data_IF_343626569553
#
_entry.id   IF_343626569553
#
_cell.length_a   1.000
_cell.length_b   1.000
_cell.length_c   1.000
_cell.angle_alpha   90.00
_cell.angle_beta   90.00
_cell.angle_gamma   90.00
#
_symmetry.space_group_name_H-M   'P 1'
#
loop_
_entity.id
_entity.type
_entity.pdbx_description
1 polymer ?
#
# COMPACT_ATOMS: atom_id res chain seq x y z
N UNK A 1 2.88 -11.86 -3.47
CA UNK A 1 3.34 -11.56 -1.55
C UNK A 1 2.47 -10.49 -1.45
N UNK A 2 2.63 -9.77 -1.40
CA UNK A 2 2.10 -7.87 -0.98
C UNK A 2 0.28 -8.36 -0.65
N UNK A 3 -0.21 -8.60 -1.27
CA UNK A 3 -1.57 -9.09 -1.42
C UNK A 3 -2.14 -9.84 -0.51
N UNK A 4 -1.22 -10.87 -0.16
CA UNK A 4 -1.82 -12.13 1.10
C UNK A 4 -1.58 -11.62 2.32
N UNK A 5 -0.15 -10.75 2.39
CA UNK A 5 0.14 -10.12 3.60
C UNK A 5 -0.79 -9.10 3.98
N UNK A 6 -1.45 -7.77 3.06
CA UNK A 6 -2.46 -7.22 3.17
C UNK A 6 -3.67 -7.81 3.51
N UNK A 7 -4.19 -8.92 2.83
CA UNK A 7 -5.51 -9.68 3.36
C UNK A 7 -5.38 -10.23 4.86
N UNK A 8 -4.44 -10.42 4.85
CA UNK A 8 -3.55 -11.83 6.24
C UNK A 8 -3.76 -10.38 7.50
N UNK A 9 -4.15 -9.16 7.43
CA UNK A 9 -3.71 -8.06 8.20
C UNK A 9 -1.92 -7.70 8.47
N UNK A 10 -1.17 -8.47 8.32
CA UNK A 10 0.07 -8.05 8.64
C UNK A 10 0.60 -6.59 8.36
N UNK A 11 0.38 -6.90 6.80
CA UNK A 11 0.71 -4.98 6.28
C UNK A 11 -0.03 -4.38 5.64
N UNK A 12 0.01 -3.02 5.50
CA UNK A 12 -0.86 -2.54 4.35
C UNK A 12 0.00 -2.57 3.81
N UNK A 13 -0.77 -2.55 2.05
CA UNK A 13 -0.47 -2.42 0.95
C UNK A 13 -0.73 -1.17 0.03
N UNK A 14 0.08 -0.22 -0.45
CA UNK A 14 -0.04 1.35 -0.46
C UNK A 14 -0.04 0.78 -2.29
N UNK A 15 -0.88 1.24 -3.10
CA UNK A 15 -1.20 1.37 -4.38
C UNK A 15 -1.07 2.75 -5.09
N UNK A 16 -1.33 3.08 -6.14
CA UNK A 16 -1.62 4.29 -6.90
C UNK A 16 -2.98 4.38 -6.08
N UNK A 17 -3.90 3.79 -6.28
CA UNK A 17 -5.57 3.60 -6.37
C UNK A 17 -5.57 4.29 -4.67
N UNK A 18 -5.11 4.32 -3.73
CA UNK A 18 -4.71 4.86 -2.12
C UNK A 18 -4.73 6.47 -2.85
N UNK A 19 -3.85 7.31 -3.75
CA UNK A 19 -4.10 8.59 -3.92
C UNK A 19 -5.45 8.98 -3.84
N UNK A 20 -6.11 8.23 -4.72
CA UNK A 20 -7.42 8.89 -5.04
C UNK A 20 -8.62 8.28 -4.19
N UNK A 21 -8.28 7.55 -3.50
CA UNK A 21 -9.41 7.13 -2.07
C UNK A 21 -9.12 7.56 -1.05
N UNK A 22 -7.71 8.17 -0.63
CA UNK A 22 -7.60 9.50 0.23
C UNK A 22 -7.96 10.23 0.20
N UNK A 23 -7.67 11.50 -0.88
CA UNK A 23 -8.37 12.47 -1.28
C UNK A 23 -9.73 12.31 -1.00
N UNK A 24 -10.60 11.27 -1.06
CA UNK A 24 -11.74 11.52 -0.87
C UNK A 24 -12.44 11.75 0.48
N UNK A 25 -11.53 11.03 1.30
CA UNK A 25 -11.67 10.76 2.77
C UNK A 25 -11.23 11.93 3.65
N UNK A 26 -10.35 12.77 3.10
CA UNK A 26 -9.68 14.28 3.56
C UNK A 26 -11.01 15.49 3.26
N UNK A 27 -11.33 15.20 2.14
CA UNK A 27 -12.17 16.26 1.61
C UNK A 27 -13.38 15.59 0.44
N UNK A 28 -14.58 15.11 1.20
CA UNK A 28 -15.50 14.54 0.47
C UNK A 28 -16.52 15.41 -0.43
N UNK A 29 -15.92 16.25 -0.58
CA UNK A 29 -16.09 17.30 -2.04
C UNK A 29 -15.67 17.52 -2.90
N UNK A 30 -14.44 16.77 -2.83
CA UNK A 30 -13.77 16.31 -4.03
C UNK A 30 -13.73 15.22 -5.06
N UNK A 31 -15.42 16.01 -5.15
CA UNK A 31 -15.73 15.01 -6.60
C UNK A 31 -15.10 15.01 -7.97
N UNK A 32 -14.62 14.05 -8.23
CA UNK A 32 -13.82 13.49 -9.75
C UNK A 32 -12.53 13.21 -9.99
N UNK A 33 -11.95 12.12 -10.31
CA UNK A 33 -10.54 11.52 -10.85
C UNK A 33 -9.60 13.13 -11.52
N UNK A 34 -10.16 14.07 -11.83
CA UNK A 34 -9.85 14.97 -12.09
C UNK A 34 -8.79 15.81 -11.32
N UNK A 35 -7.51 15.87 -12.01
CA UNK A 35 -6.08 16.79 -11.92
C UNK A 35 -5.81 16.64 -10.78
N UNK A 36 -5.00 15.42 -10.00
CA UNK A 36 -3.65 14.94 -10.12
C UNK A 36 -2.88 15.18 -11.01
N UNK A 37 -2.43 16.32 -11.64
CA UNK A 37 -1.15 16.27 -12.63
C UNK A 37 -0.24 15.10 -12.57
N UNK A 38 -0.94 13.93 -13.35
CA UNK A 38 -0.04 12.51 -13.11
C UNK A 38 1.08 12.53 -13.95
N UNK A 39 2.01 13.55 -14.14
CA UNK A 39 3.12 13.94 -14.53
C UNK A 39 4.22 13.33 -14.27
N UNK A 40 4.12 12.85 -13.00
CA UNK A 40 5.15 12.68 -11.81
C UNK A 40 5.59 11.04 -12.07
N UNK A 41 4.70 10.50 -12.85
CA UNK A 41 4.79 8.39 -13.48
C UNK A 41 4.49 8.49 -14.65
N UNK A 42 4.07 9.65 -15.52
CA UNK A 42 3.85 8.91 -16.91
C UNK A 42 3.91 8.36 -17.47
N UNK A 43 3.47 7.41 -18.08
CA UNK A 43 3.88 6.12 -18.61
C UNK A 43 4.57 5.17 -18.69
N UNK A 44 5.49 5.29 -16.95
CA UNK A 44 5.50 4.36 -16.09
C UNK A 44 4.74 3.70 -15.21
N UNK A 45 4.75 1.98 -15.15
CA UNK A 45 3.98 1.28 -14.30
C UNK A 45 4.64 1.03 -12.83
N UNK A 46 3.72 1.80 -11.75
CA UNK A 46 3.75 2.11 -10.46
C UNK A 46 4.34 0.41 -9.48
N UNK A 47 5.40 0.15 -9.12
CA UNK A 47 4.85 -1.04 -8.33
C UNK A 47 4.21 -0.79 -6.85
N UNK A 48 3.01 -0.95 -6.45
CA UNK A 48 2.60 -0.87 -5.18
C UNK A 48 3.65 -1.64 -3.99
N UNK A 49 3.96 -1.32 -2.58
CA UNK A 49 4.89 -1.41 -1.69
C UNK A 49 4.34 -1.83 -0.25
N UNK A 50 4.35 -2.32 0.47
CA UNK A 50 4.22 -2.91 1.73
C UNK A 50 4.50 -1.96 2.66
N UNK A 51 4.09 -1.71 3.95
CA UNK A 51 4.62 -0.93 5.63
C UNK A 51 3.67 -1.77 6.45
N UNK A 52 4.78 -2.83 7.31
CA UNK A 52 4.45 -3.11 8.55
C UNK A 52 4.53 -2.29 9.34
N UNK A 53 3.14 -2.27 10.59
CA UNK A 53 3.00 -0.76 11.21
C UNK A 53 3.82 -0.61 12.79
N UNK A 54 4.85 -1.41 12.77
CA UNK A 54 6.27 -1.45 13.47
C UNK A 54 6.86 -1.24 12.87
N UNK A 55 7.41 -1.94 11.54
CA UNK A 55 8.79 -1.97 11.10
C UNK A 55 9.16 -0.98 9.56
N UNK A 56 7.99 -0.24 9.38
CA UNK A 56 7.74 0.65 8.35
C UNK A 56 8.24 -0.68 6.73
N UNK A 57 9.09 -0.28 6.05
CA UNK A 57 9.76 -1.19 5.08
C UNK A 57 11.14 -1.85 5.20
N UNK A 58 11.22 -2.10 6.86
CA UNK A 58 12.74 -3.30 6.88
C UNK A 58 11.90 -4.11 7.61
N UNK A 59 11.52 -4.94 6.36
CA UNK A 59 11.12 -6.24 6.49
C UNK A 59 10.66 -7.30 4.56
N UNK A 60 10.67 -8.23 4.30
CA UNK A 60 10.57 -8.78 3.44
C UNK A 60 9.46 -10.13 4.00
N UNK A 61 8.52 -10.06 2.69
CA UNK A 61 7.19 -11.19 2.91
C UNK A 61 8.31 -12.63 2.24
N UNK A 62 7.96 -13.37 2.86
CA UNK A 62 8.96 -14.87 2.68
C UNK A 62 8.20 -15.78 1.88
N UNK A 63 6.93 -16.00 1.98
CA UNK A 63 6.52 -17.28 1.38
C UNK A 63 4.71 -17.38 2.15
N UNK A 64 3.71 -18.18 1.74
CA UNK A 64 2.34 -18.44 2.49
C UNK A 64 2.16 -19.98 2.35
N UNK A 65 1.87 -20.84 3.85
CA UNK A 65 2.12 -21.92 3.91
C UNK A 65 -0.22 -22.31 3.45
N UNK A 66 0.25 -23.18 2.63
CA UNK A 66 -1.11 -23.59 2.29
C UNK A 66 -1.71 -25.21 2.74
N UNK A 67 -2.66 -25.08 3.75
CA UNK A 67 -2.76 -26.09 4.11
C UNK A 67 -4.53 -26.58 3.61
N UNK A 68 -3.91 -27.53 2.38
CA UNK A 68 -4.80 -28.41 1.94
C UNK A 68 -5.53 -29.05 2.66
N UNK A 69 -7.34 -29.34 2.52
CA UNK A 69 -8.56 -29.86 2.63
C UNK A 69 -8.74 -29.03 4.48
N UNK A 70 -7.84 -28.24 4.26
CA UNK A 70 -8.81 -27.18 5.40
C UNK A 70 -9.70 -26.04 4.86
N UNK A 71 -10.20 -26.05 5.46
CA UNK A 71 -11.32 -24.87 5.58
C UNK A 71 -11.90 -24.11 6.02
N UNK A 72 -11.79 -22.96 6.57
CA UNK A 72 -12.06 -21.93 7.76
C UNK A 72 -13.09 -20.33 6.96
N UNK A 73 -14.20 -21.17 6.88
CA UNK A 73 -15.52 -20.06 6.14
C UNK A 73 -16.03 -19.10 7.39
N UNK A 74 -15.15 -19.57 8.68
CA UNK A 74 -16.17 -18.49 9.68
C UNK A 74 -14.72 -17.76 10.10
N UNK A 75 -13.50 -17.78 10.12
CA UNK A 75 -12.19 -17.03 10.21
C UNK A 75 -12.51 -15.45 9.64
N UNK A 76 -12.40 -15.40 10.83
CA UNK A 76 -12.74 -13.26 10.96
C UNK A 76 -11.25 -12.59 9.87
N UNK A 77 -11.69 -11.56 9.21
CA UNK A 77 -11.09 -11.51 7.89
C UNK A 77 -10.26 -9.69 8.94
N UNK A 78 -9.12 -9.67 8.92
CA UNK A 78 -8.30 -8.57 9.82
C UNK A 78 -8.32 -7.47 8.71
N UNK A 79 -8.72 -6.73 9.20
CA UNK A 79 -8.31 -5.28 8.60
C UNK A 79 -6.90 -4.98 8.14
N UNK A 80 -5.92 -4.17 7.61
CA UNK A 80 -4.72 -4.20 7.64
C UNK A 80 -4.22 -3.10 8.02
N UNK A 81 -3.63 -2.69 9.31
CA UNK A 81 -3.42 -0.94 9.81
C UNK A 81 -2.97 -0.04 8.79
N UNK A 82 -3.60 0.80 8.54
CA UNK A 82 -3.16 1.62 7.42
C UNK A 82 -1.94 2.79 8.57
N UNK A 83 -0.94 3.29 8.06
CA UNK A 83 -0.32 4.20 9.11
C UNK A 83 -0.13 5.31 8.46
N UNK A 84 0.12 5.25 6.77
CA UNK A 84 0.38 6.82 6.28
C UNK A 84 -1.04 7.28 5.50
N UNK A 85 -1.54 8.26 5.54
CA UNK A 85 -3.05 8.91 5.91
C UNK A 85 -3.43 9.65 4.89
N UNK A 86 -1.74 10.43 4.65
CA UNK A 86 -2.32 11.95 3.81
C UNK A 86 -1.58 11.09 2.24
N UNK A 87 -2.08 12.04 1.10
CA UNK A 87 -2.19 11.54 -0.29
C UNK A 87 -0.14 12.09 -0.49
N UNK A 88 0.59 12.83 0.08
CA UNK A 88 2.15 13.31 0.15
C UNK A 88 2.85 12.33 0.63
N UNK A 89 2.28 12.00 1.67
CA UNK A 89 3.15 10.65 2.13
C UNK A 89 3.02 9.04 1.47
N UNK A 90 1.78 8.93 0.88
CA UNK A 90 1.78 7.81 0.20
C UNK A 90 2.33 8.04 -1.31
N UNK A 91 2.18 9.34 -1.87
CA UNK A 91 2.67 9.88 -2.96
C UNK A 91 4.70 9.41 -3.25
N UNK A 92 5.04 10.17 -1.67
CA UNK A 92 6.45 10.26 -1.67
C UNK A 92 6.90 8.93 -1.40
N UNK A 93 6.37 7.62 -0.91
CA UNK A 93 6.34 6.22 -0.49
C UNK A 93 6.35 5.34 -1.74
N UNK A 94 5.44 6.17 -2.69
CA UNK A 94 5.94 5.10 -4.13
C UNK A 94 6.60 5.55 -4.85
N UNK A 95 6.94 6.59 -4.52
CA UNK A 95 8.28 7.70 -5.26
C UNK A 95 9.26 6.81 -4.74
N UNK A 96 9.49 6.93 -3.76
CA UNK A 96 10.78 6.49 -3.15
C UNK A 96 11.32 4.90 -3.57
N UNK A 97 10.47 3.99 -2.89
CA UNK A 97 9.85 2.74 -3.60
C UNK A 97 10.74 2.35 -5.08
N UNK A 98 9.86 3.00 -6.16
CA UNK A 98 9.99 2.73 -7.76
C UNK A 98 11.24 3.71 -7.90
N UNK A 99 11.65 4.67 -7.92
CA UNK A 99 12.71 5.58 -7.89
C UNK A 99 13.98 5.36 -7.33
N UNK A 100 13.54 5.23 -5.97
CA UNK A 100 15.17 5.47 -5.51
C UNK A 100 15.18 4.19 -4.06
N UNK A 101 14.84 3.13 -4.20
CA UNK A 101 14.81 2.30 -3.63
C UNK A 101 15.81 1.54 -2.94
N UNK A 102 17.32 1.98 -3.76
CA UNK A 102 19.05 1.68 -3.47
C UNK A 102 19.17 2.26 -2.03
N UNK A 103 18.41 3.77 -1.78
CA UNK A 103 18.81 4.63 -0.75
C UNK A 103 18.03 4.27 0.47
N UNK A 104 17.37 3.16 0.62
CA UNK A 104 16.87 2.55 1.47
C UNK A 104 15.76 3.00 1.84
N UNK A 105 15.43 4.57 1.75
CA UNK A 105 14.53 5.87 2.49
C UNK A 105 13.02 5.80 2.53
N UNK A 106 12.64 4.90 1.44
CA UNK A 106 10.88 4.55 1.70
C UNK A 106 10.75 3.34 2.74
N UNK A 107 11.89 2.70 3.93
CA UNK A 107 11.73 2.00 4.48
C UNK A 107 11.58 2.25 5.78
N UNK A 108 11.50 3.62 6.13
CA UNK A 108 11.19 4.49 7.37
C UNK A 108 9.82 4.99 7.22
#
# INVERSE_FOLDING_TARGET
MQTAGHVAGAVYMYRKEDLYTTAQRTDPAANSPEQVEDSWMEGKKIFPVCLHPQYGGWFALRGVIIFKGISCVSLEKPVPREILQSKEQIKELLELYNHHWKNNAFRD
#
